data_IF_801617330046
#
_entry.id   IF_801617330046
#
_cell.length_a   1.000
_cell.length_b   1.000
_cell.length_c   1.000
_cell.angle_alpha   90.00
_cell.angle_beta   90.00
_cell.angle_gamma   90.00
#
_symmetry.space_group_name_H-M   'P 1'
#
loop_
_entity.id
_entity.type
_entity.pdbx_description
1 polymer ?
#
# COMPACT_ATOMS: atom_id res chain seq x y z
N UNK A 1 -4.89 28.18 7.27
CA UNK A 1 -3.43 27.82 6.75
C UNK A 1 -4.04 27.03 5.67
N UNK A 2 -3.29 26.88 4.08
CA UNK A 2 -3.38 25.97 3.54
C UNK A 2 -2.35 24.88 3.28
N UNK A 3 -2.87 23.97 4.44
CA UNK A 3 -1.73 22.39 4.11
C UNK A 3 -1.90 22.02 3.01
N UNK A 4 -0.78 21.78 2.30
CA UNK A 4 -0.73 21.39 1.02
C UNK A 4 -0.56 19.83 1.22
N UNK A 5 -0.94 19.03 -0.10
CA UNK A 5 -0.78 17.56 -0.18
C UNK A 5 0.35 17.24 -0.72
N UNK A 6 0.95 15.98 -0.52
CA UNK A 6 2.58 15.55 -0.87
C UNK A 6 1.68 14.52 -1.82
N UNK A 7 2.95 14.20 -2.78
CA UNK A 7 2.85 13.13 -3.43
C UNK A 7 4.19 12.34 -3.05
N UNK A 8 3.33 10.75 -2.39
CA UNK A 8 3.85 10.12 -2.13
C UNK A 8 4.99 9.22 -2.88
N UNK A 9 6.13 9.15 -3.62
CA UNK A 9 6.57 8.62 -4.63
C UNK A 9 7.59 8.04 -4.02
N UNK A 10 8.08 7.60 -3.15
CA UNK A 10 9.01 7.57 -2.25
C UNK A 10 9.12 5.84 -1.50
N UNK A 11 8.06 5.52 -1.19
CA UNK A 11 7.39 3.92 -1.56
C UNK A 11 7.18 3.53 -2.80
N UNK A 12 7.86 3.64 -3.79
CA UNK A 12 7.47 3.43 -5.01
C UNK A 12 6.37 3.07 -5.53
N UNK A 13 5.18 4.08 -5.31
CA UNK A 13 3.81 3.84 -6.00
C UNK A 13 4.01 5.36 -6.67
N UNK A 14 3.39 5.56 -7.35
CA UNK A 14 3.07 6.62 -8.05
C UNK A 14 1.55 7.30 -7.78
N UNK A 15 0.86 6.50 -6.89
CA UNK A 15 -0.56 7.19 -6.85
C UNK A 15 -1.15 7.43 -5.50
N UNK A 16 0.00 7.44 -4.40
CA UNK A 16 -0.07 7.97 -3.22
C UNK A 16 -0.13 9.83 -3.22
N UNK A 17 -1.45 9.97 -1.99
CA UNK A 17 -1.24 11.13 -2.01
C UNK A 17 -1.70 11.52 -0.58
N UNK A 18 -0.56 12.21 0.13
CA UNK A 18 -1.26 12.37 1.62
C UNK A 18 -1.69 14.11 1.88
N UNK A 19 -2.75 13.98 1.77
CA UNK A 19 -3.63 14.93 2.15
C UNK A 19 -3.58 15.56 3.51
N UNK A 20 -3.66 16.81 3.28
CA UNK A 20 -3.21 17.83 4.51
C UNK A 20 -1.45 17.41 5.23
N UNK A 21 -0.65 17.15 4.97
CA UNK A 21 1.02 16.52 5.19
C UNK A 21 1.42 17.73 6.04
N UNK A 22 1.52 18.77 5.18
CA UNK A 22 2.53 19.48 6.11
C UNK A 22 3.95 19.16 6.52
N UNK A 23 4.44 18.69 5.72
CA UNK A 23 5.91 17.86 5.80
C UNK A 23 6.94 19.08 5.76
N UNK A 24 6.75 20.42 4.66
CA UNK A 24 7.42 21.15 4.45
C UNK A 24 8.24 21.69 6.04
N UNK A 25 9.33 21.40 6.58
CA UNK A 25 9.97 22.28 7.47
C UNK A 25 11.51 22.88 7.15
N UNK A 26 12.07 23.73 8.28
CA UNK A 26 12.81 24.56 8.28
C UNK A 26 14.17 23.48 8.62
N UNK A 27 15.03 23.36 8.13
CA UNK A 27 16.63 23.03 8.62
C UNK A 27 16.78 23.87 9.62
N UNK A 28 18.04 23.41 10.62
CA UNK A 28 19.10 24.19 11.08
C UNK A 28 19.91 25.46 10.07
N UNK A 29 20.40 25.37 9.43
CA UNK A 29 20.52 25.55 8.00
C UNK A 29 19.84 26.58 7.48
N UNK A 30 18.48 27.12 7.59
CA UNK A 30 17.13 27.65 7.02
C UNK A 30 16.85 26.63 5.38
N UNK A 31 17.37 25.79 5.34
CA UNK A 31 16.59 24.75 4.03
C UNK A 31 15.48 24.56 4.16
N UNK A 32 14.59 24.36 2.87
CA UNK A 32 13.23 23.56 3.13
C UNK A 32 13.47 22.16 2.79
N UNK A 33 13.03 21.82 3.58
CA UNK A 33 13.12 19.76 4.03
C UNK A 33 11.88 19.57 3.91
N UNK A 34 11.70 18.04 3.30
CA UNK A 34 10.18 17.86 3.65
C UNK A 34 10.55 16.40 5.18
N UNK A 35 10.30 16.52 5.87
CA UNK A 35 10.14 15.39 6.77
C UNK A 35 8.67 14.91 7.06
N UNK A 36 8.61 13.68 7.23
CA UNK A 36 7.48 13.03 7.52
C UNK A 36 7.89 12.06 8.68
N UNK A 37 6.51 12.28 8.93
CA UNK A 37 6.98 11.77 10.53
C UNK A 37 6.54 10.43 10.69
N UNK A 38 7.02 9.55 11.61
CA UNK A 38 6.48 8.21 11.57
C UNK A 38 5.99 7.20 10.04
N UNK A 39 7.02 7.27 9.09
CA UNK A 39 6.87 6.76 8.04
C UNK A 39 6.34 5.32 7.86
N UNK A 40 6.35 4.11 9.05
CA UNK A 40 6.38 3.19 9.22
C UNK A 40 4.67 3.25 9.13
N UNK A 41 4.23 3.89 10.30
CA UNK A 41 2.45 4.14 10.01
C UNK A 41 1.98 4.80 8.79
N UNK A 42 2.91 5.26 7.88
CA UNK A 42 2.44 6.26 6.80
C UNK A 42 2.30 5.09 5.51
N UNK A 43 3.19 3.71 5.85
CA UNK A 43 3.01 2.36 5.03
C UNK A 43 2.24 1.70 5.53
N UNK A 44 1.82 1.54 6.90
CA UNK A 44 0.83 0.60 7.24
C UNK A 44 -0.34 0.87 6.43
N UNK A 45 -0.85 2.56 6.97
CA UNK A 45 -2.32 3.34 6.18
C UNK A 45 -2.27 3.43 4.72
N UNK A 46 -1.02 3.27 3.89
CA UNK A 46 -0.89 2.90 2.48
C UNK A 46 -1.33 0.96 2.47
N UNK A 47 -0.59 0.22 2.96
CA UNK A 47 -0.98 -0.83 2.82
C UNK A 47 -2.55 -1.57 2.76
N UNK A 48 -2.68 -0.91 4.45
CA UNK A 48 -4.58 -0.93 4.89
C UNK A 48 -5.57 -0.56 3.58
N UNK A 49 -5.07 0.76 2.81
CA UNK A 49 -6.01 1.10 2.03
C UNK A 49 -6.13 0.33 0.71
N UNK A 50 -5.08 -0.56 0.42
CA UNK A 50 -4.42 -1.55 -1.00
C UNK A 50 -5.27 -2.63 -0.80
N UNK A 51 -5.10 -3.00 0.63
CA UNK A 51 -5.92 -4.55 0.89
C UNK A 51 -7.48 -4.39 0.61
N UNK A 52 -8.18 -2.71 1.16
CA UNK A 52 -9.40 -2.62 0.73
C UNK A 52 -9.92 -2.17 -0.67
N UNK A 53 -8.77 -1.89 -1.38
CA UNK A 53 -9.26 -1.33 -3.03
C UNK A 53 -9.84 -2.48 -3.57
N UNK A 54 -10.99 -1.71 -4.32
CA UNK A 54 -11.28 -2.53 -5.48
C UNK A 54 -10.43 -2.95 -6.90
N UNK A 55 -11.09 -4.42 -7.40
CA UNK A 55 -9.87 -4.48 -8.65
C UNK A 55 -8.91 -5.58 -8.08
N UNK A 56 -8.39 -5.74 -8.88
CA UNK A 56 -6.45 -6.65 -9.00
C UNK A 56 -5.79 -5.56 -8.33
N UNK A 57 -4.42 -5.97 -7.41
CA UNK A 57 -3.56 -4.99 -7.13
C UNK A 57 -2.65 -5.39 -8.59
N UNK A 58 -2.47 -4.25 -8.70
CA UNK A 58 -1.10 -3.72 -9.91
C UNK A 58 0.14 -4.31 -9.23
N UNK A 59 1.39 -4.70 -10.49
CA UNK A 59 2.76 -5.48 -10.16
C UNK A 59 3.11 -4.14 -8.98
N UNK A 60 3.22 -2.87 -9.20
CA UNK A 60 3.71 -1.98 -8.37
C UNK A 60 3.48 -2.03 -6.37
N UNK A 61 1.79 -2.88 -6.42
CA UNK A 61 0.61 -2.71 -5.21
C UNK A 61 1.35 -3.92 -5.20
N UNK A 62 1.64 -5.14 -5.07
CA UNK A 62 1.77 -6.45 -4.90
C UNK A 62 3.35 -6.57 -4.61
N UNK A 63 4.28 -5.79 -4.95
CA UNK A 63 5.56 -5.00 -4.78
C UNK A 63 5.47 -4.68 -2.98
N UNK A 64 4.70 -3.39 -3.42
CA UNK A 64 4.74 -2.50 -1.94
C UNK A 64 4.82 -3.60 -0.60
N UNK A 65 3.07 -4.35 -0.82
CA UNK A 65 2.85 -5.12 -0.13
C UNK A 65 3.70 -6.56 0.61
N UNK A 66 4.66 -6.78 -0.52
CA UNK A 66 5.66 -7.76 -0.46
C UNK A 66 6.53 -7.41 0.57
N UNK A 67 7.32 -5.97 0.01
CA UNK A 67 8.55 -5.72 0.96
C UNK A 67 7.90 -4.95 2.29
N UNK A 68 6.69 -4.45 2.64
CA UNK A 68 6.29 -4.28 3.71
C UNK A 68 5.93 -5.57 4.75
N UNK A 69 6.02 -6.66 4.42
CA UNK A 69 5.76 -7.82 4.96
C UNK A 69 7.22 -8.76 5.20
N UNK A 70 7.96 -7.73 4.61
CA UNK A 70 9.41 -8.22 4.97
C UNK A 70 9.86 -9.51 3.82
N UNK A 71 9.51 -9.31 2.90
CA UNK A 71 9.38 -11.00 2.03
C UNK A 71 10.29 -10.70 0.83
N UNK A 72 11.11 -11.62 0.54
CA UNK A 72 11.45 -11.97 -0.56
C UNK A 72 10.21 -12.20 -1.71
N UNK A 73 10.65 -12.63 -3.29
CA UNK A 73 10.15 -12.46 -4.35
C UNK A 73 9.40 -14.19 -4.01
N UNK A 74 10.83 -15.18 -3.39
CA UNK A 74 11.06 -16.55 -3.35
C UNK A 74 9.95 -16.52 -2.18
N UNK A 75 9.92 -16.10 -1.29
CA UNK A 75 9.52 -16.56 0.35
C UNK A 75 7.40 -16.37 0.27
N UNK A 76 7.02 -15.41 -0.83
CA UNK A 76 5.94 -15.06 -1.36
C UNK A 76 5.57 -16.26 -2.05
N UNK A 77 6.25 -16.20 -3.06
CA UNK A 77 6.02 -17.72 -3.97
C UNK A 77 5.64 -19.16 -3.53
N UNK A 78 7.36 -19.44 -2.11
CA UNK A 78 6.34 -19.88 -1.52
C UNK A 78 5.03 -20.55 -0.69
N UNK A 79 5.02 -19.70 -0.19
CA UNK A 79 3.39 -19.60 0.76
C UNK A 79 2.15 -18.90 -0.42
N UNK A 80 2.13 -18.61 -1.60
CA UNK A 80 1.05 -18.55 -2.21
C UNK A 80 1.66 -19.75 -3.49
N UNK A 81 2.23 -21.24 -3.19
CA UNK A 81 2.35 -22.12 -3.75
C UNK A 81 2.23 -21.94 -5.52
N UNK A 82 3.14 -20.79 -6.07
CA UNK A 82 4.09 -20.56 -7.03
C UNK A 82 5.55 -20.49 -7.16
N UNK A 83 6.32 -20.45 -7.99
CA UNK A 83 7.38 -20.31 -8.67
C UNK A 83 7.82 -18.44 -8.60
N UNK A 84 9.04 -18.59 -8.37
CA UNK A 84 9.46 -17.56 -8.49
C UNK A 84 9.23 -16.66 -9.58
N UNK A 85 9.55 -16.92 -10.80
CA UNK A 85 8.85 -16.23 -11.41
C UNK A 85 7.82 -15.31 -12.12
N UNK A 86 6.88 -16.54 -11.56
CA UNK A 86 5.04 -16.24 -11.34
C UNK A 86 4.93 -14.32 -10.65
N UNK A 87 5.52 -14.76 -9.58
CA UNK A 87 5.92 -13.25 -8.66
C UNK A 87 6.56 -11.92 -9.48
N UNK A 88 7.89 -12.31 -9.70
CA UNK A 88 8.18 -11.49 -10.59
C UNK A 88 7.55 -11.07 -12.02
N UNK A 89 6.55 -11.66 -12.90
CA UNK A 89 5.59 -11.22 -14.09
C UNK A 89 4.29 -10.87 -13.41
N UNK A 90 4.30 -11.11 -12.13
CA UNK A 90 3.43 -10.15 -11.27
C UNK A 90 3.36 -8.71 -11.09
N UNK A 91 4.43 -8.44 -10.21
CA UNK A 91 5.22 -7.16 -10.39
C UNK A 91 5.50 -6.52 -11.40
N UNK A 92 6.38 -6.74 -12.40
CA UNK A 92 6.23 -6.32 -13.65
C UNK A 92 4.84 -6.02 -14.53
N UNK A 93 3.84 -6.64 -14.04
CA UNK A 93 2.73 -5.95 -15.29
C UNK A 93 2.55 -7.30 -16.22
N UNK A 94 3.51 -8.25 -16.03
CA UNK A 94 3.41 -8.68 -17.50
C UNK A 94 2.42 -10.25 -17.36
N UNK A 95 1.70 -10.37 -16.19
CA UNK A 95 0.66 -11.30 -16.20
C UNK A 95 0.16 -10.78 -14.92
N UNK A 96 -1.31 -10.63 -14.87
CA UNK A 96 -2.27 -10.37 -13.89
C UNK A 96 -2.07 -11.67 -12.89
N UNK A 97 -1.84 -10.83 -11.72
CA UNK A 97 -1.87 -12.10 -10.45
C UNK A 97 -3.43 -12.76 -10.30
N UNK A 98 -3.55 -13.85 -9.96
CA UNK A 98 -4.90 -14.78 -10.12
C UNK A 98 -5.84 -14.01 -9.08
N UNK A 99 -7.08 -13.96 -8.98
CA UNK A 99 -8.08 -13.28 -7.88
C UNK A 99 -7.59 -14.29 -6.56
N UNK A 100 -7.54 -15.33 -6.08
CA UNK A 100 -7.30 -16.19 -5.68
C UNK A 100 -6.07 -15.99 -4.96
N UNK A 101 -4.93 -15.49 -5.74
CA UNK A 101 -3.76 -15.23 -5.14
C UNK A 101 -3.63 -13.66 -4.28
N UNK A 102 -4.20 -12.63 -5.45
CA UNK A 102 -4.64 -11.26 -4.99
C UNK A 102 -5.12 -11.32 -3.50
N UNK A 103 -6.18 -11.87 -3.40
CA UNK A 103 -7.16 -12.29 -2.05
C UNK A 103 -6.48 -12.93 -0.88
N UNK A 104 -5.91 -13.65 -1.31
CA UNK A 104 -4.57 -14.17 -0.44
C UNK A 104 -3.64 -13.49 0.55
N UNK A 105 -3.00 -13.09 -0.67
CA UNK A 105 -1.58 -12.03 -0.64
C UNK A 105 -2.75 -10.72 0.41
N UNK A 106 -3.48 -10.32 0.26
CA UNK A 106 -4.73 -9.60 1.28
C UNK A 106 -4.44 -9.75 2.55
N UNK A 107 -5.21 -11.20 2.71
CA UNK A 107 -5.15 -12.01 3.63
C UNK A 107 -3.84 -11.56 5.05
N UNK A 108 -2.91 -12.25 3.91
CA UNK A 108 -1.30 -12.16 4.64
C UNK A 108 -0.63 -10.92 4.79
N UNK A 109 -1.14 -9.67 4.48
CA UNK A 109 -0.73 -8.53 4.66
C UNK A 109 -1.22 -7.63 5.65
N UNK A 110 -2.76 -7.84 5.66
CA UNK A 110 -3.54 -7.98 7.38
C UNK A 110 -3.13 -8.84 8.04
N UNK A 111 -2.32 -9.84 8.20
CA UNK A 111 -2.24 -10.47 9.29
C UNK A 111 -0.97 -9.88 9.65
N UNK A 112 0.09 -9.97 9.05
CA UNK A 112 1.18 -9.70 9.10
C UNK A 112 1.70 -8.40 9.34
N UNK A 113 0.76 -7.17 9.41
CA UNK A 113 0.89 -6.22 9.08
C UNK A 113 -0.04 -5.43 10.85
N UNK A 114 -0.84 -6.66 10.93
CA UNK A 114 -1.93 -6.20 11.67
C UNK A 114 -2.96 -5.38 11.47
N UNK A 115 -3.44 -4.95 10.37
CA UNK A 115 -4.07 -3.98 9.62
C UNK A 115 -5.81 -4.25 9.34
N UNK A 116 -6.81 -3.92 9.16
CA UNK A 116 -8.08 -3.89 9.11
C UNK A 116 -8.55 -4.60 7.62
N UNK A 117 -8.95 -5.47 6.99
CA UNK A 117 -9.73 -5.74 6.27
C UNK A 117 -11.18 -5.64 6.24
N UNK A 118 -11.58 -4.16 5.82
CA UNK A 118 -13.10 -4.24 5.80
C UNK A 118 -14.15 -5.25 5.16
N UNK A 119 -13.68 -6.09 4.80
CA UNK A 119 -14.81 -7.15 4.05
C UNK A 119 -14.52 -8.09 4.65
N UNK A 120 -15.54 -9.04 4.65
CA UNK A 120 -15.49 -10.45 4.60
C UNK A 120 -14.94 -11.27 3.13
N UNK A 121 -14.57 -12.76 3.62
CA UNK A 121 -13.84 -13.34 2.01
C UNK A 121 -15.23 -13.11 1.12
N UNK A 122 -16.11 -13.14 1.28
CA UNK A 122 -16.89 -13.10 0.10
C UNK A 122 -17.58 -11.92 -0.30
N UNK A 123 -17.09 -10.82 0.03
CA UNK A 123 -17.23 -9.31 -0.32
C UNK A 123 -16.32 -9.46 -1.01
N UNK A 124 -14.77 -9.81 -0.47
CA UNK A 124 -13.34 -9.02 -1.24
C UNK A 124 -13.54 -10.01 -2.59
N UNK A 125 -14.18 -11.05 -2.40
CA UNK A 125 -14.50 -12.01 -3.60
C UNK A 125 -15.14 -11.57 -4.85
N UNK A 126 -16.16 -10.64 -4.44
CA UNK A 126 -16.65 -9.76 -5.60
C UNK A 126 -15.55 -8.72 -6.18
N UNK A 127 -15.11 -7.66 -5.15
CA UNK A 127 -14.19 -6.91 -5.38
C UNK A 127 -12.75 -7.01 -6.36
N UNK A 128 -12.31 -8.12 -6.08
CA UNK A 128 -11.54 -8.01 -6.29
C UNK A 128 -11.29 -9.19 -7.61
N UNK A 129 -11.51 -8.22 -8.94
CA UNK A 129 -11.91 -8.57 -10.50
C UNK A 129 -10.62 -8.14 -11.38
N UNK A 130 -10.80 -9.29 -12.26
CA UNK A 130 -9.42 -9.31 -13.08
C UNK A 130 -8.89 -8.35 -13.66
N UNK A 131 -9.67 -7.04 -13.71
CA UNK A 131 -9.12 -5.64 -13.88
C UNK A 131 -8.54 -4.98 -12.54
N UNK A 132 -7.00 -4.53 -13.43
CA UNK A 132 -6.46 -3.85 -12.08
C UNK A 132 -7.40 -2.65 -11.94
N UNK A 133 -6.83 -2.20 -10.83
CA UNK A 133 -7.43 -0.65 -10.83
C UNK A 133 -6.29 0.31 -10.63
N UNK A 134 -6.57 1.28 -11.20
CA UNK A 134 -5.66 3.05 -10.64
C UNK A 134 -5.98 3.28 -10.56
N UNK A 135 -6.53 2.97 -8.76
CA UNK A 135 -6.97 3.98 -7.92
C UNK A 135 -5.73 4.79 -7.33
N UNK A 136 -6.64 6.11 -7.13
CA UNK A 136 -5.58 7.19 -6.36
C UNK A 136 -5.74 6.27 -4.93
N UNK A 137 -4.78 6.33 -3.89
CA UNK A 137 -4.65 5.75 -2.40
C UNK A 137 -4.28 7.45 -1.86
N UNK A 138 -5.82 7.82 -0.85
CA UNK A 138 -5.73 8.90 -0.10
C UNK A 138 -5.54 8.67 1.04
N UNK A 139 -4.29 9.41 1.47
CA UNK A 139 -3.71 9.29 3.15
C UNK A 139 -3.93 10.71 3.48
N UNK A 140 -5.13 10.75 4.72
CA UNK A 140 -5.58 11.49 5.67
C UNK A 140 -4.37 11.84 6.65
N UNK A 141 -3.69 12.85 6.91
CA UNK A 141 -3.16 13.07 8.30
C UNK A 141 -3.95 13.37 9.10
N UNK A 142 -3.77 12.81 10.53
CA UNK A 142 -4.98 13.20 11.49
C UNK A 142 -4.14 13.72 12.72
N UNK A 143 -4.62 14.22 13.31
CA UNK A 143 -4.04 14.67 15.20
C UNK A 143 -4.34 13.63 16.44
N UNK A 144 -4.01 12.52 15.90
CA UNK A 144 -3.21 11.03 16.67
C UNK A 144 -2.13 10.98 16.56
N UNK A 145 -1.33 11.04 17.52
CA UNK A 145 0.19 11.25 17.32
C UNK A 145 0.88 9.75 17.85
N UNK A 146 -0.35 8.57 17.81
CA UNK A 146 0.15 7.14 17.71
C UNK A 146 -0.15 6.76 16.53
N UNK A 147 -1.37 7.31 15.78
CA UNK A 147 -1.89 6.84 14.60
C UNK A 147 -2.05 7.75 13.90
N UNK A 148 -0.94 8.89 12.82
CA UNK A 148 -1.15 9.85 12.43
C UNK A 148 -1.56 9.70 10.78
N UNK A 149 -1.70 8.63 10.30
CA UNK A 149 -2.01 8.65 9.22
C UNK A 149 -3.38 7.41 9.08
N UNK A 150 -4.29 8.03 8.41
CA UNK A 150 -5.70 6.81 7.64
C UNK A 150 -5.59 6.66 6.38
N UNK A 151 -6.03 5.76 6.20
CA UNK A 151 -6.58 5.60 4.70
C UNK A 151 -7.79 5.98 4.31
N UNK A 152 -8.08 7.20 3.60
CA UNK A 152 -9.13 8.08 3.27
C UNK A 152 -9.94 6.64 1.90
N UNK A 153 -10.93 6.38 2.49
CA UNK A 153 -11.51 5.13 1.75
C UNK A 153 -12.23 6.09 0.59
#
# INVERSE_FOLDING_TARGET
MNTQDYHYTECGLDNVIVADADFDIVDDDGEKIIQIPAVGMLHRAIAEGLINQSGALSGAEIRFLRTEIGMTQAQLAKLLHRDTQSVGRWERDECPIEPTQDMTLRQIARDQLSITLSYGITELSALVTPQASQNQIKIRRVADANNPYQSAA
#
